data_IF_563713250707
#
_entry.id   IF_563713250707
#
_cell.length_a   1.000
_cell.length_b   1.000
_cell.length_c   1.000
_cell.angle_alpha   90.00
_cell.angle_beta   90.00
_cell.angle_gamma   90.00
#
_symmetry.space_group_name_H-M   'P 1'
#
loop_
_entity.id
_entity.type
_entity.pdbx_description
1 polymer ?
#
# COMPACT_ATOMS: atom_id res chain seq x y z
N UNK A 1 26.10 23.72 23.73
CA UNK A 1 25.04 24.12 22.97
C UNK A 1 24.77 22.87 21.79
N UNK A 2 24.17 22.01 21.90
CA UNK A 2 24.22 20.65 20.74
C UNK A 2 23.01 21.03 19.72
N UNK A 3 23.43 21.62 18.42
CA UNK A 3 22.64 21.72 17.40
C UNK A 3 22.08 20.17 17.35
N UNK A 4 20.68 20.09 17.34
CA UNK A 4 20.10 19.02 17.35
C UNK A 4 20.02 19.23 15.30
N UNK A 5 20.48 18.31 14.99
CA UNK A 5 20.39 17.97 13.37
C UNK A 5 19.16 17.41 13.36
N UNK A 6 18.18 18.55 12.76
CA UNK A 6 16.49 18.22 11.83
C UNK A 6 17.15 16.98 10.63
N UNK A 7 16.83 15.64 11.01
CA UNK A 7 17.61 14.72 9.73
C UNK A 7 15.61 15.54 8.68
N UNK A 8 16.37 15.73 7.65
CA UNK A 8 15.63 15.99 5.97
C UNK A 8 14.72 14.75 5.90
N UNK A 9 14.10 13.89 6.78
CA UNK A 9 12.97 13.02 6.63
C UNK A 9 11.55 13.18 7.06
N UNK A 10 11.01 14.51 6.90
CA UNK A 10 9.70 14.91 7.03
C UNK A 10 9.39 16.09 6.37
N UNK A 11 9.75 15.41 4.80
CA UNK A 11 8.93 16.47 3.91
C UNK A 11 7.98 15.73 3.91
N UNK A 12 6.73 16.77 4.16
CA UNK A 12 5.63 15.53 3.99
C UNK A 12 4.95 15.10 2.46
N UNK A 13 5.61 14.15 1.92
CA UNK A 13 5.56 13.57 0.94
C UNK A 13 3.60 13.63 0.45
N UNK A 14 3.83 14.07 -0.77
CA UNK A 14 1.89 13.80 -0.83
C UNK A 14 1.91 12.70 -1.62
N UNK A 15 0.58 12.01 -0.68
CA UNK A 15 0.17 10.17 -1.02
C UNK A 15 0.60 10.35 -2.77
N UNK A 16 0.95 9.07 -3.40
CA UNK A 16 0.99 8.70 -4.73
C UNK A 16 -0.42 8.15 -4.92
N UNK A 17 -1.34 9.15 -5.39
CA UNK A 17 -2.48 9.06 -5.93
C UNK A 17 -2.40 8.34 -7.27
N UNK A 18 -2.86 7.28 -7.68
CA UNK A 18 -3.01 6.57 -8.95
C UNK A 18 -3.94 5.54 -9.15
N UNK A 19 -4.62 5.88 -10.29
CA UNK A 19 -5.77 4.91 -10.92
C UNK A 19 -5.66 3.51 -11.00
N UNK A 20 -6.62 2.33 -11.30
CA UNK A 20 -6.64 1.07 -11.53
C UNK A 20 -5.03 1.16 -12.64
N UNK A 21 -5.28 1.56 -13.67
CA UNK A 21 -4.52 1.65 -15.32
C UNK A 21 -3.05 1.87 -14.62
N UNK A 22 -2.97 3.24 -13.87
CA UNK A 22 -1.52 3.16 -13.86
C UNK A 22 -0.87 2.51 -13.21
N UNK A 23 -1.56 1.99 -12.17
CA UNK A 23 -1.02 0.79 -11.03
C UNK A 23 -0.66 -1.16 -11.25
N UNK A 24 -1.95 -1.05 -12.63
CA UNK A 24 -1.11 -2.01 -13.26
C UNK A 24 -0.34 -1.86 -14.27
N UNK A 25 0.06 -0.56 -14.48
CA UNK A 25 1.41 -0.22 -15.78
C UNK A 25 2.50 -0.59 -14.94
N UNK A 26 2.30 -0.59 -13.41
CA UNK A 26 3.79 -0.46 -12.30
C UNK A 26 3.93 -2.17 -12.81
N UNK A 27 2.98 -2.49 -12.57
CA UNK A 27 3.69 -4.28 -13.03
C UNK A 27 3.03 -4.74 -11.46
N UNK A 28 2.78 -4.10 -10.59
CA UNK A 28 2.71 -4.75 -9.05
C UNK A 28 1.29 -5.80 -9.53
N UNK A 29 0.33 -5.52 -10.05
CA UNK A 29 -0.88 -6.36 -10.02
C UNK A 29 -2.04 -6.22 -11.90
N UNK A 30 -2.77 -7.34 -12.12
CA UNK A 30 -3.41 -7.14 -13.13
C UNK A 30 -4.89 -5.96 -13.10
N UNK A 31 -5.32 -5.10 -14.30
CA UNK A 31 -6.25 -4.52 -13.64
C UNK A 31 -7.63 -5.11 -12.77
N UNK A 32 -7.62 -6.16 -13.64
CA UNK A 32 -9.04 -7.69 -13.26
C UNK A 32 -8.35 -7.63 -11.81
N UNK A 33 -7.71 -8.28 -11.51
CA UNK A 33 -7.23 -7.95 -9.80
C UNK A 33 -7.43 -7.05 -8.69
N UNK A 34 -7.05 -5.85 -9.55
CA UNK A 34 -7.15 -4.49 -8.77
C UNK A 34 -8.87 -4.08 -8.91
N UNK A 35 -9.82 -4.48 -9.65
CA UNK A 35 -11.26 -3.83 -9.92
C UNK A 35 -11.62 -5.26 -8.94
N UNK A 36 -11.57 -6.62 -8.71
CA UNK A 36 -12.03 -7.14 -7.81
C UNK A 36 -11.81 -6.71 -6.49
N UNK A 37 -10.73 -6.38 -6.38
CA UNK A 37 -10.07 -5.97 -4.88
C UNK A 37 -10.48 -4.36 -4.14
N UNK A 38 -10.87 -3.81 -5.45
CA UNK A 38 -11.74 -2.57 -5.16
C UNK A 38 -13.11 -3.19 -4.73
N UNK A 39 -13.60 -3.33 -5.65
CA UNK A 39 -15.35 -4.14 -5.19
C UNK A 39 -15.50 -4.76 -3.96
N UNK A 40 -14.68 -5.21 -3.59
CA UNK A 40 -14.03 -5.95 -2.38
C UNK A 40 -13.88 -5.20 -1.08
N UNK A 41 -14.00 -3.64 -1.18
CA UNK A 41 -13.81 -2.69 -0.15
C UNK A 41 -12.04 -2.84 0.43
N UNK A 42 -11.13 -3.83 -0.59
CA UNK A 42 -9.69 -4.04 0.30
C UNK A 42 -8.67 -3.33 -0.04
N UNK A 43 -9.03 -1.85 -1.25
CA UNK A 43 -7.92 -1.05 -1.67
C UNK A 43 -8.18 0.28 -0.82
N UNK A 44 -6.78 0.67 -0.68
CA UNK A 44 -7.00 2.54 0.09
C UNK A 44 -7.07 3.53 -1.27
N UNK A 45 -8.30 3.47 -1.36
CA UNK A 45 -9.07 4.55 -2.55
C UNK A 45 -10.38 5.31 -2.08
N UNK A 46 -10.03 6.71 -2.62
CA UNK A 46 -11.30 7.58 -2.37
C UNK A 46 -11.67 7.88 -4.11
N UNK A 47 -12.78 8.02 -3.92
CA UNK A 47 -13.89 7.95 -5.45
C UNK A 47 -14.05 9.85 -5.34
N UNK A 48 -13.62 9.92 -7.09
CA UNK A 48 -13.84 10.86 -7.46
C UNK A 48 -14.40 11.13 -8.72
N UNK A 49 -15.67 10.75 -8.42
CA UNK A 49 -16.85 10.56 -9.35
C UNK A 49 -16.67 9.75 -9.68
N UNK A 50 -16.93 8.95 -11.05
CA UNK A 50 -16.51 7.44 -11.68
C UNK A 50 -15.57 7.22 -11.34
N UNK A 51 -14.07 7.75 -10.93
CA UNK A 51 -12.80 7.32 -10.83
C UNK A 51 -12.29 7.01 -9.76
N UNK A 52 -11.86 5.84 -9.52
CA UNK A 52 -11.13 5.32 -8.04
C UNK A 52 -9.40 5.90 -8.08
N UNK A 53 -9.24 6.77 -7.09
CA UNK A 53 -7.68 6.53 -7.14
C UNK A 53 -6.95 6.17 -6.15
N UNK A 54 -6.29 4.90 -6.36
CA UNK A 54 -6.02 4.39 -5.02
C UNK A 54 -4.48 5.03 -4.48
N UNK A 55 -4.46 5.07 -3.08
CA UNK A 55 -3.29 5.53 -2.50
C UNK A 55 -1.87 4.35 -2.74
N UNK A 56 -1.23 4.58 -3.73
CA UNK A 56 -0.25 3.41 -3.90
C UNK A 56 0.97 3.38 -2.94
N UNK A 57 1.24 3.90 -1.86
CA UNK A 57 1.98 3.83 -1.02
C UNK A 57 1.50 3.43 0.19
N UNK A 58 0.03 3.24 0.51
CA UNK A 58 -0.36 2.59 1.37
C UNK A 58 -0.42 1.05 1.08
N UNK A 59 -1.15 1.08 -0.07
CA UNK A 59 -1.37 -0.31 -1.07
C UNK A 59 0.08 -1.05 -0.69
N UNK A 60 0.98 -0.79 -0.92
CA UNK A 60 2.34 -1.09 -0.67
C UNK A 60 2.84 -1.77 0.66
N UNK A 61 2.74 -0.48 2.09
CA UNK A 61 2.72 -0.66 3.00
C UNK A 61 1.85 -2.43 3.85
N UNK A 62 0.59 -2.09 3.30
CA UNK A 62 -0.64 -3.10 3.45
C UNK A 62 0.12 -4.71 2.79
N UNK A 63 0.39 -4.42 1.95
CA UNK A 63 1.13 -5.94 1.06
C UNK A 63 2.27 -6.45 1.54
N UNK A 64 3.45 -5.30 2.10
CA UNK A 64 4.21 -5.53 3.05
C UNK A 64 4.38 -6.16 4.28
N UNK A 65 3.22 -5.52 5.44
CA UNK A 65 2.13 -6.38 6.10
C UNK A 65 1.74 -7.03 5.91
N UNK A 66 1.19 -7.61 4.99
CA UNK A 66 0.48 -9.15 4.81
C UNK A 66 1.58 -10.48 4.81
N UNK A 67 2.97 -10.03 4.37
CA UNK A 67 3.86 -10.55 4.21
C UNK A 67 4.69 -11.09 5.52
N UNK A 68 4.45 -9.65 5.99
CA UNK A 68 5.30 -9.69 7.87
C UNK A 68 4.77 -10.53 8.50
N UNK A 69 3.30 -10.81 8.47
CA UNK A 69 2.20 -11.46 9.06
C UNK A 69 2.42 -13.05 8.96
N UNK A 70 2.47 -13.27 7.61
CA UNK A 70 2.66 -14.69 6.83
C UNK A 70 3.83 -15.49 7.90
N UNK A 71 5.06 -14.91 7.92
CA UNK A 71 6.33 -14.85 8.37
C UNK A 71 6.48 -15.93 10.16
N UNK A 72 5.58 -15.23 10.61
CA UNK A 72 5.20 -15.50 12.08
C UNK A 72 4.59 -16.55 12.67
N UNK A 73 3.43 -16.96 11.51
CA UNK A 73 2.45 -17.54 12.13
C UNK A 73 3.46 -19.39 11.94
N UNK A 74 4.50 -19.09 10.61
CA UNK A 74 5.37 -20.90 10.30
C UNK A 74 5.73 -21.11 11.74
N UNK A 75 6.40 -19.80 12.69
CA UNK A 75 7.18 -20.47 13.67
C UNK A 75 5.78 -20.88 15.03
N UNK A 76 5.09 -20.27 15.06
CA UNK A 76 3.77 -20.80 15.91
C UNK A 76 3.60 -22.09 15.86
N UNK A 77 2.82 -22.62 14.42
CA UNK A 77 2.48 -23.84 14.22
C UNK A 77 3.59 -24.68 14.45
N UNK A 78 5.34 -24.63 14.25
CA UNK A 78 5.90 -25.43 14.43
C UNK A 78 5.72 -26.41 16.06
N UNK A 79 5.47 -25.72 17.31
CA UNK A 79 5.55 -25.68 18.75
C UNK A 79 4.72 -26.19 19.04
N UNK A 80 3.44 -26.45 18.58
CA UNK A 80 2.15 -26.65 18.57
C UNK A 80 1.60 -28.31 17.91
#
# INVERSE_FOLDING_TARGET
MKRRNFTMKEMQKQPTMMTIREIAGTGLMSEHALRIMLKAGKLPAIFIGKKALINYDKLCEELQALEANVAKQEENDFWN
#
